data_IF_479661932232
#
_entry.id   IF_479661932232
#
_cell.length_a   1.000
_cell.length_b   1.000
_cell.length_c   1.000
_cell.angle_alpha   90.00
_cell.angle_beta   90.00
_cell.angle_gamma   90.00
#
_symmetry.space_group_name_H-M   'P 1'
#
loop_
_entity.id
_entity.type
_entity.pdbx_description
1 polymer ?
#
# COMPACT_ATOMS: atom_id res chain seq x y z
N UNK A 1 10.98 12.46 -7.96
CA UNK A 1 9.56 12.35 -8.28
C UNK A 1 9.40 10.82 -8.11
N UNK A 2 8.73 11.17 -7.06
CA UNK A 2 8.07 9.30 -6.83
C UNK A 2 7.49 9.08 -8.14
N UNK A 3 6.77 7.80 -7.86
CA UNK A 3 6.47 6.93 -9.08
C UNK A 3 4.56 7.43 -8.91
N UNK A 4 4.02 8.22 -10.26
CA UNK A 4 2.59 8.70 -10.19
C UNK A 4 1.96 8.16 -11.12
N UNK A 5 0.67 7.69 -11.06
CA UNK A 5 -0.20 7.11 -11.79
C UNK A 5 -1.59 7.83 -11.50
N UNK A 6 -2.37 9.01 -12.16
CA UNK A 6 -3.24 9.42 -12.47
C UNK A 6 -4.60 8.78 -13.58
N UNK A 7 -5.61 8.54 -12.95
CA UNK A 7 -6.40 7.82 -14.33
C UNK A 7 -8.01 8.54 -13.47
N UNK A 8 -8.78 8.44 -14.34
CA UNK A 8 -10.42 8.90 -14.41
C UNK A 8 -10.63 9.99 -15.34
N UNK A 9 -12.28 10.49 -15.53
CA UNK A 9 -12.62 10.95 -16.64
C UNK A 9 -12.36 12.36 -16.46
N UNK A 10 -11.41 12.94 -17.47
CA UNK A 10 -11.25 14.58 -17.73
C UNK A 10 -11.76 15.43 -18.26
N UNK A 11 -12.65 14.99 -18.81
CA UNK A 11 -13.45 15.39 -20.06
C UNK A 11 -13.19 16.54 -21.17
N UNK A 12 -11.72 16.03 -21.56
CA UNK A 12 -10.73 16.35 -22.42
C UNK A 12 -10.33 15.44 -23.19
N UNK A 13 -10.83 15.43 -25.02
CA UNK A 13 -10.78 14.52 -25.82
C UNK A 13 -9.71 14.61 -26.42
N UNK A 14 -8.79 13.31 -25.98
CA UNK A 14 -7.68 13.00 -26.89
C UNK A 14 -7.92 12.87 -28.17
N UNK A 15 -8.29 12.25 -28.77
CA UNK A 15 -8.41 12.56 -30.32
C UNK A 15 -8.79 13.10 -31.04
N UNK A 16 -8.90 14.52 -30.53
CA UNK A 16 -8.61 15.77 -30.77
C UNK A 16 -7.35 16.56 -30.32
N UNK A 17 -6.16 16.07 -30.79
CA UNK A 17 -4.43 16.57 -30.40
C UNK A 17 -4.37 18.64 -30.76
N UNK A 18 -5.24 18.89 -31.57
CA UNK A 18 -5.22 20.25 -31.91
C UNK A 18 -5.88 21.14 -30.72
N UNK A 19 -7.33 20.33 -30.67
CA UNK A 19 -7.56 20.98 -29.16
C UNK A 19 -6.93 21.77 -28.38
N UNK A 20 -7.81 23.40 -27.80
CA UNK A 20 -7.03 23.63 -27.28
C UNK A 20 -6.85 23.32 -25.77
N UNK A 21 -7.71 22.51 -25.24
CA UNK A 21 -8.14 21.89 -23.98
C UNK A 21 -6.82 20.92 -24.10
N UNK A 22 -6.85 19.85 -25.07
CA UNK A 22 -6.25 19.04 -25.12
C UNK A 22 -4.39 19.58 -25.04
N UNK A 23 -4.00 20.67 -25.54
CA UNK A 23 -2.91 21.05 -25.53
C UNK A 23 -2.80 21.78 -24.12
N UNK A 24 -3.40 22.46 -23.68
CA UNK A 24 -3.27 22.82 -22.24
C UNK A 24 -3.19 21.81 -21.45
N UNK A 25 -3.58 21.33 -21.52
CA UNK A 25 -3.78 19.62 -20.23
C UNK A 25 -2.36 19.50 -20.51
N UNK A 26 -2.04 18.69 -21.69
CA UNK A 26 -0.59 18.35 -21.84
C UNK A 26 0.75 19.20 -21.87
N UNK A 27 0.49 20.75 -22.02
CA UNK A 27 1.59 21.16 -21.24
C UNK A 27 1.85 20.78 -19.45
N UNK A 28 0.31 21.34 -18.87
CA UNK A 28 0.35 21.05 -17.88
C UNK A 28 1.06 20.01 -16.91
N UNK A 29 0.43 18.89 -17.74
CA UNK A 29 1.42 17.35 -17.17
C UNK A 29 2.51 16.74 -17.76
N UNK A 30 3.21 17.74 -18.54
CA UNK A 30 4.81 17.80 -18.88
C UNK A 30 5.53 18.96 -17.70
N UNK A 31 4.56 19.85 -17.43
CA UNK A 31 5.45 20.56 -16.80
C UNK A 31 5.73 19.87 -15.18
N UNK A 32 4.98 19.13 -14.46
CA UNK A 32 5.07 17.83 -13.65
C UNK A 32 5.80 16.36 -13.82
N UNK A 33 6.24 16.58 -14.65
CA UNK A 33 7.31 14.92 -15.60
C UNK A 33 6.21 14.13 -15.82
N UNK A 34 4.79 14.67 -16.66
CA UNK A 34 3.41 13.58 -16.38
C UNK A 34 3.45 13.68 -17.96
N UNK A 35 3.16 12.46 -18.20
CA UNK A 35 2.77 12.28 -19.58
C UNK A 35 1.52 12.03 -20.22
N UNK A 36 0.50 12.12 -21.12
CA UNK A 36 -1.09 11.10 -21.31
C UNK A 36 -0.46 10.35 -21.93
N UNK A 37 -1.14 8.78 -21.51
CA UNK A 37 -1.14 7.95 -22.67
C UNK A 37 -2.50 8.04 -23.77
N UNK A 38 -2.04 8.24 -24.89
CA UNK A 38 -2.94 7.28 -26.14
C UNK A 38 -4.00 6.73 -25.90
N UNK A 39 -5.27 6.88 -25.61
CA UNK A 39 -6.44 5.78 -24.91
C UNK A 39 -7.32 5.56 -26.59
N UNK A 40 -7.63 4.65 -26.74
CA UNK A 40 -8.88 4.69 -27.82
C UNK A 40 -9.82 5.08 -27.14
N UNK A 41 -11.69 5.35 -27.95
CA UNK A 41 -12.30 5.91 -27.67
C UNK A 41 -12.80 5.41 -26.02
N UNK A 42 -12.98 6.16 -24.72
CA UNK A 42 -13.33 5.82 -23.60
C UNK A 42 -15.10 6.12 -23.15
N UNK A 43 -15.82 6.70 -24.30
CA UNK A 43 -17.09 7.39 -24.03
C UNK A 43 -17.50 7.01 -25.62
N UNK A 44 -18.23 6.81 -25.73
CA UNK A 44 -19.04 6.11 -27.02
C UNK A 44 -20.97 6.06 -26.83
N UNK A 45 -21.33 6.79 -27.35
CA UNK A 45 -22.66 7.51 -27.55
C UNK A 45 -23.32 6.80 -28.83
N UNK A 46 -24.54 6.69 -29.04
CA UNK A 46 -25.27 6.75 -30.70
C UNK A 46 -25.23 8.15 -31.60
N UNK A 47 -24.56 9.26 -31.23
CA UNK A 47 -24.29 10.20 -31.86
C UNK A 47 -22.77 10.55 -31.70
N UNK A 48 -21.77 10.15 -30.83
CA UNK A 48 -20.54 10.65 -30.38
C UNK A 48 -19.27 9.44 -30.39
N UNK A 49 -18.41 9.42 -30.50
CA UNK A 49 -17.09 8.84 -29.79
C UNK A 49 -16.16 9.94 -29.62
N UNK A 50 -15.57 9.82 -28.36
CA UNK A 50 -14.37 10.60 -28.04
C UNK A 50 -13.65 10.00 -26.67
N UNK A 51 -11.91 10.19 -26.33
CA UNK A 51 -11.81 9.56 -25.67
C UNK A 51 -11.07 10.41 -24.18
N UNK A 52 -12.36 10.79 -23.46
CA UNK A 52 -11.97 12.08 -22.35
C UNK A 52 -11.52 11.25 -21.27
N UNK A 53 -11.45 10.12 -20.84
CA UNK A 53 -10.99 9.78 -19.92
C UNK A 53 -9.29 9.48 -20.03
N UNK A 54 -8.14 9.69 -18.35
CA UNK A 54 -7.16 9.38 -18.88
C UNK A 54 -6.17 8.94 -18.23
N UNK A 55 -5.24 8.28 -18.61
CA UNK A 55 -3.99 7.54 -18.08
C UNK A 55 -2.72 8.44 -18.01
N UNK A 56 -2.25 9.17 -17.02
CA UNK A 56 -1.05 9.75 -17.23
C UNK A 56 0.07 9.66 -15.75
N UNK A 57 0.88 9.28 -16.25
CA UNK A 57 1.87 8.72 -15.88
C UNK A 57 3.59 9.22 -15.78
N UNK A 58 4.12 9.40 -15.07
CA UNK A 58 5.85 9.58 -14.92
C UNK A 58 6.42 8.04 -15.54
N UNK A 59 5.99 7.24 -15.27
CA UNK A 59 6.28 5.79 -15.08
C UNK A 59 6.89 5.11 -16.83
N UNK A 60 8.01 4.94 -16.55
CA UNK A 60 8.10 3.90 -18.08
C UNK A 60 7.18 3.46 -19.02
N UNK A 61 6.44 3.86 -20.05
CA UNK A 61 5.59 3.13 -20.28
C UNK A 61 5.25 1.45 -20.70
N UNK A 62 7.13 1.45 -21.23
CA UNK A 62 7.33 -0.36 -20.82
C UNK A 62 6.55 -1.06 -19.96
N UNK A 63 6.79 -0.27 -18.35
CA UNK A 63 6.38 -0.62 -17.35
C UNK A 63 4.76 -0.58 -17.37
N UNK A 64 4.08 0.00 -17.69
CA UNK A 64 2.69 0.14 -17.86
C UNK A 64 1.71 -0.93 -18.89
N UNK A 65 0.54 -1.21 -19.25
CA UNK A 65 -0.40 -1.56 -19.46
C UNK A 65 -1.24 -1.29 -19.44
N UNK A 66 -2.24 -1.08 -20.23
CA UNK A 66 -2.81 -0.20 -20.12
C UNK A 66 -4.21 -0.63 -21.45
N UNK A 67 -5.65 -1.20 -20.69
CA UNK A 67 -6.28 -1.60 -21.82
C UNK A 67 -8.23 -1.24 -21.90
N UNK A 68 -8.66 -1.08 -22.85
CA UNK A 68 -10.27 -0.50 -22.46
C UNK A 68 -11.38 -1.88 -22.54
N UNK A 69 -11.95 -1.82 -21.56
CA UNK A 69 -12.70 -3.30 -21.34
C UNK A 69 -14.43 -2.25 -21.69
N UNK A 70 -14.80 -2.66 -22.47
CA UNK A 70 -16.58 -2.52 -22.84
C UNK A 70 -17.14 -3.06 -21.90
N UNK A 71 -17.41 -2.56 -20.92
CA UNK A 71 -18.75 -3.12 -19.78
C UNK A 71 -20.07 -3.44 -20.21
N UNK A 72 -20.38 -3.08 -21.00
CA UNK A 72 -21.85 -2.55 -21.54
C UNK A 72 -23.03 -2.11 -20.70
N UNK A 73 -22.92 -1.38 -18.92
CA UNK A 73 -23.28 -0.82 -18.34
C UNK A 73 -23.60 0.68 -18.33
N UNK A 74 -22.26 1.51 -18.89
CA UNK A 74 -22.44 2.79 -19.55
C UNK A 74 -22.39 3.41 -21.06
N UNK A 75 -22.19 4.44 -21.25
CA UNK A 75 -22.11 5.36 -22.30
C UNK A 75 -20.18 5.11 -22.79
N UNK A 76 -19.91 5.10 -21.09
CA UNK A 76 -18.39 5.01 -20.70
C UNK A 76 -17.95 3.71 -21.00
N UNK A 77 -16.45 3.16 -21.70
CA UNK A 77 -15.92 2.53 -21.14
C UNK A 77 -14.98 2.12 -20.12
N UNK A 78 -14.78 1.17 -19.52
CA UNK A 78 -14.02 0.74 -18.13
C UNK A 78 -12.22 0.73 -19.03
N UNK A 79 -11.97 0.71 -17.54
CA UNK A 79 -10.01 0.99 -17.80
C UNK A 79 -9.70 0.02 -17.14
N UNK A 80 -8.55 -0.59 -17.54
CA UNK A 80 -7.49 -0.91 -16.32
C UNK A 80 -6.15 -1.33 -16.92
N UNK A 81 -5.32 -0.70 -16.22
CA UNK A 81 -3.92 -0.31 -15.94
C UNK A 81 -3.35 -1.38 -15.07
N UNK A 82 -2.58 -1.96 -15.52
CA UNK A 82 -1.92 -2.53 -15.32
C UNK A 82 0.34 -1.91 -14.75
N UNK A 83 0.64 -2.04 -13.70
CA UNK A 83 1.76 -1.19 -13.63
C UNK A 83 3.12 -2.24 -13.15
N UNK A 84 4.20 -2.41 -13.47
CA UNK A 84 5.00 -3.45 -13.41
C UNK A 84 6.02 -2.97 -12.36
N UNK A 85 6.46 -2.90 -10.79
CA UNK A 85 7.38 -2.59 -10.53
C UNK A 85 8.52 -3.85 -10.16
N UNK A 86 9.75 -3.20 -10.31
CA UNK A 86 10.38 -3.90 -9.71
C UNK A 86 10.99 -3.80 -8.06
N UNK A 87 10.51 -5.34 -7.91
CA UNK A 87 10.12 -5.06 -6.41
C UNK A 87 11.99 -5.24 -5.70
N UNK A 88 12.51 -4.73 -5.73
CA UNK A 88 13.84 -4.50 -4.95
C UNK A 88 13.84 -5.38 -3.42
N UNK A 89 13.80 -6.40 -3.48
CA UNK A 89 13.65 -7.89 -2.49
C UNK A 89 14.94 -7.36 -1.64
N UNK A 90 14.91 -6.26 -0.54
CA UNK A 90 15.06 -6.03 0.32
C UNK A 90 15.11 -7.19 1.25
N UNK A 91 16.09 -8.20 1.99
CA UNK A 91 15.94 -9.01 2.61
C UNK A 91 15.32 -8.59 3.67
N UNK A 92 14.45 -8.47 4.49
CA UNK A 92 14.06 -8.04 5.70
C UNK A 92 14.12 -9.14 6.72
N UNK A 93 15.45 -8.87 7.52
CA UNK A 93 15.28 -10.28 8.37
C UNK A 93 14.36 -9.60 9.77
N UNK A 94 13.22 -10.69 9.48
CA UNK A 94 12.36 -10.66 10.50
C UNK A 94 12.46 -11.15 11.86
N UNK A 95 12.41 -10.24 12.64
CA UNK A 95 13.02 -10.60 14.50
C UNK A 95 11.23 -10.40 14.76
N UNK A 96 11.57 -11.30 15.98
CA UNK A 96 10.37 -11.19 16.76
C UNK A 96 10.78 -10.59 18.06
N UNK A 97 9.61 -9.54 18.61
CA UNK A 97 10.24 -9.18 20.02
C UNK A 97 9.28 -8.68 20.68
N UNK A 98 9.10 -9.31 22.47
CA UNK A 98 7.94 -8.90 22.92
C UNK A 98 7.97 -7.46 22.99
N UNK A 99 6.49 -6.64 22.47
CA UNK A 99 5.98 -5.73 22.78
C UNK A 99 5.90 -5.35 23.77
N UNK A 100 7.01 -4.22 24.49
CA UNK A 100 6.67 -4.01 26.53
C UNK A 100 5.94 -2.46 25.96
N UNK A 101 5.01 -2.21 27.04
CA UNK A 101 4.22 -1.07 27.24
C UNK A 101 3.72 -1.24 28.47
N UNK A 102 2.96 0.22 28.73
CA UNK A 102 2.38 0.60 30.47
C UNK A 102 1.87 -0.74 30.79
N UNK A 103 0.81 -0.82 30.01
CA UNK A 103 -0.19 -1.81 30.63
C UNK A 103 0.51 -3.32 30.98
N UNK A 104 1.26 -3.38 30.13
CA UNK A 104 1.79 -5.08 30.17
C UNK A 104 2.90 -5.41 31.43
N UNK A 105 3.58 -4.01 31.40
CA UNK A 105 5.08 -3.96 32.65
C UNK A 105 4.09 -3.95 33.90
N UNK A 106 3.10 -2.95 33.95
CA UNK A 106 2.11 -2.98 34.93
C UNK A 106 1.52 -4.07 35.42
N UNK A 107 1.16 -5.34 34.64
CA UNK A 107 0.62 -6.46 34.95
C UNK A 107 1.64 -7.64 35.32
N UNK A 108 2.84 -7.06 34.90
CA UNK A 108 3.82 -8.01 34.99
C UNK A 108 4.01 -7.85 36.62
N UNK A 109 4.39 -6.61 37.14
CA UNK A 109 4.78 -5.77 38.54
C UNK A 109 3.47 -6.53 38.94
N UNK A 110 2.50 -6.36 38.94
CA UNK A 110 1.27 -6.82 39.90
C UNK A 110 1.13 -8.16 39.74
N UNK A 111 1.30 -9.22 39.36
CA UNK A 111 1.75 -10.56 39.84
C UNK A 111 2.56 -11.10 39.90
N UNK A 112 4.06 -10.54 39.78
CA UNK A 112 5.16 -10.47 41.17
C UNK A 112 4.83 -9.88 42.31
N UNK A 113 4.26 -9.14 42.43
CA UNK A 113 4.11 -8.40 43.76
C UNK A 113 3.32 -9.51 44.66
N UNK A 114 1.99 -10.25 43.94
CA UNK A 114 1.22 -10.96 44.39
C UNK A 114 2.14 -12.87 44.51
N UNK A 115 2.91 -13.22 44.49
CA UNK A 115 3.33 -14.29 43.59
C UNK A 115 4.33 -14.96 45.29
N UNK A 116 4.12 -15.98 45.53
CA UNK A 116 4.29 -16.99 46.93
C UNK A 116 5.66 -16.95 46.42
N UNK A 117 6.18 -16.70 47.09
CA UNK A 117 8.22 -16.71 46.61
C UNK A 117 8.34 -18.20 47.92
N UNK A 118 7.63 -18.27 48.86
CA UNK A 118 8.19 -19.53 49.98
C UNK A 118 8.56 -20.92 49.06
N UNK A 119 8.12 -21.05 48.04
CA UNK A 119 9.00 -21.99 47.12
C UNK A 119 10.39 -21.95 46.87
N UNK A 120 10.63 -20.96 47.18
CA UNK A 120 12.07 -20.25 46.22
C UNK A 120 13.34 -20.13 47.95
N UNK A 121 12.52 -19.93 49.25
CA UNK A 121 12.87 -19.49 50.53
C UNK A 121 12.89 -20.84 50.90
N UNK A 122 12.23 -21.54 50.90
CA UNK A 122 11.58 -22.68 51.85
C UNK A 122 12.68 -24.25 51.00
N UNK A 123 13.52 -24.01 50.11
CA UNK A 123 13.55 -25.05 49.18
C UNK A 123 15.09 -25.38 49.65
N UNK A 124 15.58 -27.21 49.95
CA UNK A 124 16.30 -27.71 50.75
C UNK A 124 17.20 -27.31 50.30
N UNK A 125 17.79 -27.18 48.49
CA UNK A 125 19.13 -26.70 48.42
C UNK A 125 18.94 -25.36 47.05
N UNK A 126 20.26 -25.21 46.85
CA UNK A 126 20.54 -23.90 45.76
C UNK A 126 19.64 -24.12 44.50
N UNK A 127 19.61 -25.77 44.38
CA UNK A 127 19.35 -26.51 42.49
C UNK A 127 17.87 -25.78 42.53
N UNK A 128 17.24 -26.48 43.78
CA UNK A 128 15.64 -26.47 43.77
C UNK A 128 15.07 -24.87 43.94
N UNK A 129 16.05 -23.97 44.18
CA UNK A 129 15.44 -22.63 44.60
C UNK A 129 15.42 -22.05 43.54
N UNK A 130 16.73 -21.70 42.60
CA UNK A 130 16.99 -21.98 41.32
C UNK A 130 15.98 -22.12 40.24
N UNK A 131 15.35 -23.51 40.15
CA UNK A 131 14.77 -24.03 39.25
C UNK A 131 13.34 -23.16 39.90
N UNK A 132 12.60 -23.42 41.28
CA UNK A 132 11.68 -22.67 40.92
C UNK A 132 11.52 -21.05 40.94
N UNK A 133 12.22 -20.34 40.95
CA UNK A 133 12.49 -18.93 40.59
C UNK A 133 12.51 -19.21 39.06
N UNK A 134 13.49 -19.64 38.37
CA UNK A 134 13.02 -19.60 36.95
C UNK A 134 11.89 -20.07 36.51
N UNK A 135 10.86 -21.29 36.90
CA UNK A 135 9.84 -21.52 36.84
C UNK A 135 8.52 -20.25 36.73
N UNK A 136 8.96 -19.76 38.34
CA UNK A 136 7.71 -18.95 38.00
C UNK A 136 7.83 -17.37 37.09
N UNK A 137 9.31 -17.23 36.98
CA UNK A 137 10.07 -16.06 36.41
C UNK A 137 9.21 -15.77 34.51
N UNK A 138 9.45 -17.43 34.44
CA UNK A 138 9.12 -17.81 33.24
C UNK A 138 7.68 -17.47 32.49
N UNK A 139 6.50 -17.94 33.30
CA UNK A 139 5.45 -18.04 32.95
C UNK A 139 4.57 -17.30 33.83
N UNK A 140 4.94 -16.02 33.96
CA UNK A 140 4.79 -14.66 34.41
C UNK A 140 4.79 -14.12 33.11
#
# INVERSE_FOLDING_TARGET
NDPVVIMGDINVDTLKPHDRDTRSLNERLNRHNLTRMKLPPTRITPLTVSSIDCVCTNLNLENLTTSIIEAGISDHTAQLTTVQFKKTITSYTSFTRRQLNKDNIDTLRAVLENEDWNGVYMADNVDNAYNSFLTTITMA
#
